data_IF_237862949414
#
_entry.id   IF_237862949414
#
_cell.length_a   1.000
_cell.length_b   1.000
_cell.length_c   1.000
_cell.angle_alpha   90.00
_cell.angle_beta   90.00
_cell.angle_gamma   90.00
#
_symmetry.space_group_name_H-M   'P 1'
#
loop_
_entity.id
_entity.type
_entity.pdbx_description
1 polymer ?
#
# COMPACT_ATOMS: atom_id res chain seq x y z
N UNK A 1 -30.65 9.59 13.36
CA UNK A 1 -31.05 10.17 14.88
C UNK A 1 -32.61 9.23 14.97
N UNK A 2 -32.59 8.72 15.96
CA UNK A 2 -33.76 7.99 17.08
C UNK A 2 -34.67 8.95 17.42
N UNK A 3 -36.41 8.84 17.10
CA UNK A 3 -37.10 9.92 17.24
C UNK A 3 -36.93 10.89 18.66
N UNK A 4 -36.74 9.95 19.88
CA UNK A 4 -36.31 10.71 21.28
C UNK A 4 -34.94 10.96 21.22
N UNK A 5 -34.03 11.40 20.11
CA UNK A 5 -32.50 12.00 20.09
C UNK A 5 -32.57 13.37 20.17
N UNK A 6 -31.80 13.98 20.91
CA UNK A 6 -31.36 15.46 20.69
C UNK A 6 -31.76 16.23 19.31
N UNK A 7 -31.57 16.73 18.76
CA UNK A 7 -30.66 17.52 17.36
C UNK A 7 -29.53 17.54 17.79
N UNK A 8 -28.65 17.25 16.46
CA UNK A 8 -27.14 17.27 16.54
C UNK A 8 -26.76 17.53 14.96
N UNK A 9 -25.53 18.46 14.67
CA UNK A 9 -24.85 18.39 13.19
C UNK A 9 -24.04 17.64 13.22
N UNK A 10 -23.86 16.61 11.89
CA UNK A 10 -22.75 15.44 11.99
C UNK A 10 -21.75 16.38 11.02
N UNK A 11 -20.16 15.71 11.20
CA UNK A 11 -19.45 15.68 10.28
C UNK A 11 -18.67 14.78 9.85
N UNK A 12 -18.10 14.06 9.53
CA UNK A 12 -16.98 13.73 9.17
C UNK A 12 -15.59 13.76 9.04
N UNK A 13 -14.59 13.14 9.90
CA UNK A 13 -13.41 13.80 9.96
C UNK A 13 -12.29 12.60 9.94
N UNK A 14 -11.21 12.96 9.38
CA UNK A 14 -9.77 12.22 9.56
C UNK A 14 -8.70 12.92 10.34
N UNK A 15 -7.79 11.96 10.74
CA UNK A 15 -6.72 12.57 11.99
C UNK A 15 -5.33 12.29 11.12
N UNK A 16 -4.50 12.72 11.17
CA UNK A 16 -2.46 12.38 10.92
C UNK A 16 -2.25 11.62 11.66
N UNK A 17 -1.95 10.86 11.78
CA UNK A 17 -1.40 10.14 12.86
C UNK A 17 0.47 10.65 13.50
N UNK A 18 0.84 11.36 12.68
CA UNK A 18 2.13 12.09 12.79
C UNK A 18 2.14 13.77 13.32
N UNK A 19 1.71 14.43 12.10
CA UNK A 19 1.07 15.85 12.82
C UNK A 19 -0.12 16.23 13.63
N UNK A 20 -1.39 15.03 14.18
CA UNK A 20 -2.21 15.65 14.85
C UNK A 20 -3.17 16.24 14.22
N UNK A 21 -2.87 16.10 13.05
CA UNK A 21 -4.16 17.54 11.79
C UNK A 21 -5.14 16.80 11.96
N UNK A 22 -6.28 17.56 12.19
CA UNK A 22 -7.90 17.09 11.73
C UNK A 22 -8.43 17.87 10.53
N UNK A 23 -8.70 17.02 9.68
CA UNK A 23 -9.32 17.12 8.24
C UNK A 23 -10.93 17.23 8.65
N UNK A 24 -11.61 17.99 8.69
CA UNK A 24 -13.14 17.91 8.73
C UNK A 24 -14.00 17.82 7.61
N UNK A 25 -14.99 17.12 7.08
CA UNK A 25 -15.66 17.44 6.06
C UNK A 25 -17.14 18.35 6.51
N UNK A 26 -17.91 18.60 5.85
CA UNK A 26 -18.87 20.19 5.78
C UNK A 26 -19.64 19.45 7.04
N UNK A 27 -20.38 19.87 7.49
CA UNK A 27 -21.08 19.57 9.01
C UNK A 27 -22.51 19.56 8.25
N UNK A 28 -23.86 18.52 8.58
CA UNK A 28 -25.09 18.34 7.93
C UNK A 28 -25.86 18.02 9.30
N UNK A 29 -27.01 18.73 9.45
CA UNK A 29 -27.94 18.64 9.87
C UNK A 29 -28.53 17.21 9.93
N UNK A 30 -28.62 16.62 11.13
CA UNK A 30 -29.31 15.36 10.81
C UNK A 30 -30.72 15.29 11.43
N UNK A 31 -31.42 14.84 10.77
CA UNK A 31 -33.16 14.24 10.58
C UNK A 31 -33.34 13.00 11.53
N UNK A 32 -34.13 13.71 12.42
CA UNK A 32 -34.95 12.44 13.52
C UNK A 32 -35.90 11.76 12.57
N UNK A 33 -35.39 10.23 12.69
CA UNK A 33 -36.42 9.21 12.40
C UNK A 33 -35.87 8.50 11.12
N UNK A 34 -34.49 8.91 10.62
CA UNK A 34 -34.27 8.42 8.97
C UNK A 34 -32.73 8.62 8.96
N UNK A 35 -32.36 7.73 8.02
CA UNK A 35 -30.76 7.60 7.54
C UNK A 35 -30.34 8.66 6.87
N UNK A 36 -29.45 9.28 6.79
CA UNK A 36 -28.84 9.83 5.91
C UNK A 36 -27.39 9.45 5.67
N UNK A 37 -27.19 9.79 4.43
CA UNK A 37 -25.47 9.30 3.80
C UNK A 37 -25.11 10.39 3.92
N UNK A 38 -23.63 10.38 4.49
CA UNK A 38 -22.75 11.59 4.56
C UNK A 38 -21.55 10.88 3.97
N UNK A 39 -20.83 11.78 3.04
CA UNK A 39 -19.67 11.70 2.52
C UNK A 39 -18.73 12.69 2.76
N UNK A 40 -17.77 12.62 2.68
CA UNK A 40 -16.46 13.34 2.54
C UNK A 40 -14.98 13.31 1.89
N UNK A 41 -14.35 14.05 1.14
CA UNK A 41 -13.41 13.92 0.42
C UNK A 41 -12.34 14.16 1.07
N UNK A 42 -11.87 13.26 1.19
CA UNK A 42 -10.60 14.03 1.73
C UNK A 42 -9.43 14.36 1.25
N UNK A 43 -9.02 15.47 1.37
CA UNK A 43 -8.15 16.56 0.55
C UNK A 43 -7.05 15.53 -0.09
N UNK A 44 -6.05 15.97 -1.12
CA UNK A 44 -4.71 15.51 -1.49
C UNK A 44 -3.94 15.87 0.18
N UNK A 45 -3.03 15.04 0.38
CA UNK A 45 -2.63 15.28 1.71
C UNK A 45 -1.21 14.53 1.40
N UNK A 46 0.05 15.16 0.81
CA UNK A 46 1.16 14.16 0.54
C UNK A 46 1.80 14.09 2.01
N UNK A 47 2.36 12.65 1.78
CA UNK A 47 2.75 12.24 2.98
C UNK A 47 2.47 11.77 4.69
N UNK A 48 1.13 12.24 4.37
CA UNK A 48 0.09 12.40 5.66
C UNK A 48 -0.16 10.26 5.94
N UNK A 49 -0.33 10.17 6.90
CA UNK A 49 -0.92 8.91 7.64
C UNK A 49 -1.91 9.10 8.46
N UNK A 50 -3.04 8.45 7.71
CA UNK A 50 -4.31 8.42 8.24
C UNK A 50 -4.11 7.07 9.81
N UNK A 51 -4.41 8.04 10.64
CA UNK A 51 -4.21 6.87 11.83
C UNK A 51 -5.99 7.04 12.40
N UNK A 52 -6.43 7.91 12.20
CA UNK A 52 -7.80 8.06 12.63
C UNK A 52 -9.30 8.65 11.80
N UNK A 53 -10.04 7.78 11.20
CA UNK A 53 -11.22 8.06 10.59
C UNK A 53 -12.65 8.25 12.02
N UNK A 54 -13.57 9.32 11.55
CA UNK A 54 -14.90 9.06 12.40
C UNK A 54 -15.38 10.18 12.01
N UNK A 55 -16.68 10.09 12.68
CA UNK A 55 -17.74 10.39 12.91
C UNK A 55 -18.56 11.68 14.42
N UNK A 56 -17.87 13.22 13.49
CA UNK A 56 -17.63 14.10 14.72
C UNK A 56 -19.36 14.40 15.18
N UNK A 57 -19.94 14.79 16.31
CA UNK A 57 -21.27 15.28 16.58
C UNK A 57 -21.01 16.17 17.29
N UNK A 58 -22.36 17.71 16.69
CA UNK A 58 -22.02 19.06 17.51
C UNK A 58 -23.58 19.01 17.88
N UNK A 59 -24.07 18.67 19.37
CA UNK A 59 -24.96 18.57 20.16
C UNK A 59 -25.62 20.23 19.56
N UNK A 60 -26.77 20.29 19.14
CA UNK A 60 -27.62 21.55 19.34
C UNK A 60 -28.45 21.71 20.68
N UNK A 61 -27.36 22.14 21.83
CA UNK A 61 -27.61 22.66 23.40
C UNK A 61 -29.30 23.32 23.24
N UNK A 62 -30.27 22.59 23.92
CA UNK A 62 -31.63 23.49 23.75
C UNK A 62 -31.44 23.99 25.44
N UNK A 63 -32.10 24.91 26.06
CA UNK A 63 -32.17 25.52 27.29
C UNK A 63 -31.83 24.70 28.25
N UNK A 64 -32.52 23.34 28.36
CA UNK A 64 -32.73 21.94 29.15
C UNK A 64 -30.99 21.14 29.62
N UNK A 65 -30.97 21.55 30.70
CA UNK A 65 -29.16 21.06 30.43
C UNK A 65 -29.20 19.34 31.26
N UNK A 66 -30.41 18.56 30.79
CA UNK A 66 -29.88 16.94 30.58
C UNK A 66 -31.08 16.32 28.94
N UNK A 67 -30.10 16.52 27.82
CA UNK A 67 -30.70 15.93 26.79
C UNK A 67 -29.81 14.86 26.40
N UNK A 68 -30.62 13.48 26.35
CA UNK A 68 -30.16 12.59 25.98
C UNK A 68 -29.57 12.28 24.18
N UNK A 69 -28.50 12.21 24.07
CA UNK A 69 -28.04 11.92 22.56
C UNK A 69 -27.96 10.47 22.03
N UNK A 70 -28.76 10.28 21.17
CA UNK A 70 -28.63 8.79 20.70
C UNK A 70 -28.32 8.78 19.27
N UNK A 71 -27.26 8.08 18.60
CA UNK A 71 -27.02 7.84 17.25
C UNK A 71 -26.76 6.35 16.80
N UNK A 72 -27.32 6.17 15.32
CA UNK A 72 -27.17 5.13 14.92
C UNK A 72 -25.87 5.40 13.83
N UNK A 73 -24.87 4.63 13.80
CA UNK A 73 -23.77 4.48 12.72
C UNK A 73 -23.95 3.12 11.66
N UNK A 74 -23.91 3.06 10.39
CA UNK A 74 -24.07 2.10 10.00
C UNK A 74 -23.29 2.41 8.71
N UNK A 75 -23.03 0.92 8.15
CA UNK A 75 -22.34 1.12 6.59
C UNK A 75 -20.84 2.60 6.46
N UNK A 76 -20.07 2.80 7.69
CA UNK A 76 -18.85 3.53 7.66
C UNK A 76 -17.55 2.04 6.60
N UNK A 77 -17.22 2.89 5.46
CA UNK A 77 -16.14 2.92 4.49
C UNK A 77 -15.51 3.83 3.93
N UNK A 78 -13.83 3.65 3.35
CA UNK A 78 -13.42 4.17 2.64
C UNK A 78 -13.30 4.19 1.37
N UNK A 79 -12.83 4.42 0.14
CA UNK A 79 -12.87 3.95 -1.05
C UNK A 79 -11.65 5.34 -1.57
N UNK A 80 -11.72 5.10 -2.99
CA UNK A 80 -10.78 5.96 -4.00
C UNK A 80 -9.34 5.23 -4.83
N UNK A 81 -9.52 6.15 -5.66
CA UNK A 81 -8.14 5.07 -6.41
C UNK A 81 -7.07 5.46 -5.67
N UNK A 82 -5.62 5.02 -5.96
CA UNK A 82 -4.46 5.01 -5.24
C UNK A 82 -3.71 5.74 -5.91
N UNK A 83 -3.22 6.91 -4.90
CA UNK A 83 -2.07 7.94 -5.50
C UNK A 83 -1.56 8.06 -3.47
N UNK A 84 -0.74 7.81 -3.27
CA UNK A 84 0.50 7.21 -2.44
C UNK A 84 1.52 6.96 -2.08
N UNK A 85 2.43 7.35 -1.32
CA UNK A 85 3.91 6.73 -0.71
C UNK A 85 3.81 6.36 0.79
N UNK A 86 4.56 5.65 0.56
CA UNK A 86 4.95 4.68 1.86
C UNK A 86 6.20 4.88 1.84
N UNK A 87 6.92 5.93 2.62
CA UNK A 87 8.30 6.09 3.46
C UNK A 87 9.02 5.18 4.33
N UNK A 88 9.50 4.19 4.43
CA UNK A 88 9.52 3.77 5.29
C UNK A 88 10.80 4.41 6.43
N UNK A 89 11.21 5.52 6.15
CA UNK A 89 11.65 6.20 7.32
C UNK A 89 10.74 6.55 8.53
N UNK A 90 9.51 6.93 7.62
CA UNK A 90 9.03 7.50 8.35
C UNK A 90 7.62 6.63 8.81
N UNK A 91 7.78 5.11 8.78
CA UNK A 91 6.80 4.48 9.29
C UNK A 91 7.17 3.66 11.07
N UNK A 92 6.20 3.37 11.69
CA UNK A 92 6.19 2.73 12.55
C UNK A 92 5.45 1.93 12.84
N UNK A 93 5.99 1.21 13.79
CA UNK A 93 5.49 -0.20 14.41
C UNK A 93 4.52 -0.08 15.29
N UNK A 94 3.28 -0.91 15.12
CA UNK A 94 2.33 -1.15 16.43
C UNK A 94 2.55 -2.36 17.13
N UNK A 95 2.59 -2.13 18.29
CA UNK A 95 2.41 -2.65 19.30
C UNK A 95 1.14 -3.02 19.99
N UNK A 96 1.08 -4.84 19.39
CA UNK A 96 -0.16 -5.41 19.93
C UNK A 96 0.30 -6.06 21.10
N UNK A 97 -0.60 -6.35 22.40
CA UNK A 97 -0.11 -6.69 23.54
C UNK A 97 0.85 -7.29 24.07
N UNK A 98 1.95 -5.90 23.75
CA UNK A 98 2.91 -5.37 24.23
C UNK A 98 3.87 -6.88 23.47
N UNK A 99 4.12 -7.42 22.70
CA UNK A 99 4.89 -8.84 22.21
C UNK A 99 5.38 -8.75 20.70
N UNK A 100 4.04 -8.10 19.95
CA UNK A 100 3.92 -8.23 18.40
C UNK A 100 4.22 -6.77 17.94
N UNK A 101 4.83 -6.56 17.40
CA UNK A 101 5.41 -5.60 16.46
C UNK A 101 4.99 -5.66 14.99
N UNK A 102 3.76 -5.21 14.58
CA UNK A 102 3.30 -5.32 13.20
C UNK A 102 3.30 -4.13 12.41
N UNK A 103 3.95 -3.88 11.51
CA UNK A 103 3.34 -2.96 10.11
C UNK A 103 2.29 -3.25 9.50
N UNK A 104 1.37 -2.23 10.47
CA UNK A 104 -0.40 -2.07 10.37
C UNK A 104 -0.60 -1.87 9.26
N UNK A 105 0.11 -1.20 7.93
CA UNK A 105 -0.59 -1.37 7.06
C UNK A 105 -0.13 -2.53 5.95
N UNK A 106 0.50 -3.81 6.16
CA UNK A 106 0.79 -4.78 5.90
C UNK A 106 0.01 -5.92 6.57
N UNK A 107 -0.34 -6.76 5.28
CA UNK A 107 -0.92 -8.16 5.96
C UNK A 107 0.66 -9.10 5.46
N UNK A 108 1.09 -9.47 5.95
CA UNK A 108 2.10 -10.60 6.14
C UNK A 108 1.52 -11.86 6.54
N UNK A 109 1.66 -12.36 5.22
CA UNK A 109 1.07 -14.31 5.53
C UNK A 109 2.35 -14.54 5.48
N UNK A 110 3.61 -14.93 5.47
CA UNK A 110 4.69 -15.45 5.99
C UNK A 110 5.89 -14.91 5.75
N UNK A 111 7.19 -15.36 6.25
CA UNK A 111 8.37 -14.71 6.42
C UNK A 111 8.03 -13.95 7.84
N UNK A 112 9.87 -13.33 7.78
CA UNK A 112 10.27 -12.19 8.81
C UNK A 112 9.86 -10.73 8.35
N UNK A 113 8.55 -10.63 8.92
CA UNK A 113 8.87 -8.62 7.89
C UNK A 113 9.08 -7.85 9.61
N UNK A 114 9.81 -6.98 9.57
CA UNK A 114 10.20 -6.08 9.82
C UNK A 114 10.67 -4.52 9.67
N UNK A 115 10.62 -3.33 10.35
CA UNK A 115 11.00 -1.96 10.35
C UNK A 115 12.85 -2.25 10.91
N UNK A 116 13.69 -1.97 9.96
CA UNK A 116 15.08 -1.26 10.34
C UNK A 116 16.08 -0.56 9.83
N UNK A 117 15.95 0.40 10.33
CA UNK A 117 17.25 1.76 9.80
C UNK A 117 16.17 2.68 8.63
N UNK A 118 14.95 2.41 8.57
CA UNK A 118 13.91 3.15 7.84
C UNK A 118 13.93 2.52 6.40
N UNK A 119 13.53 0.86 6.45
CA UNK A 119 13.65 0.16 5.30
C UNK A 119 12.18 -0.44 5.85
N UNK A 120 11.63 -0.95 5.17
CA UNK A 120 10.86 -2.26 5.55
C UNK A 120 11.61 -3.76 5.05
N UNK A 121 11.86 -4.50 5.99
CA UNK A 121 13.14 -6.01 5.75
C UNK A 121 11.67 -7.22 5.98
N UNK A 122 12.20 -7.80 4.70
CA UNK A 122 11.21 -9.22 4.53
C UNK A 122 12.28 -10.20 4.12
N UNK A 123 12.55 -11.03 4.80
CA UNK A 123 13.29 -12.57 5.24
C UNK A 123 12.92 -13.95 5.29
N UNK A 124 12.98 -14.46 4.34
CA UNK A 124 12.13 -16.49 4.43
C UNK A 124 13.67 -17.48 4.43
N UNK A 125 12.89 -18.46 4.88
CA UNK A 125 13.80 -19.66 4.75
C UNK A 125 13.36 -20.75 3.50
N UNK A 126 12.00 -20.61 3.00
CA UNK A 126 11.16 -20.96 1.76
C UNK A 126 10.37 -19.55 1.22
N UNK A 127 9.78 -18.81 1.64
CA UNK A 127 9.05 -17.84 1.20
C UNK A 127 8.90 -17.15 2.51
N UNK A 128 8.71 -15.88 2.17
CA UNK A 128 8.20 -14.88 2.50
C UNK A 128 7.28 -13.78 1.59
N UNK A 129 6.18 -13.11 2.27
CA UNK A 129 5.26 -12.54 1.42
C UNK A 129 4.41 -11.60 2.01
N UNK A 130 4.24 -10.18 1.77
CA UNK A 130 3.39 -9.53 2.60
C UNK A 130 2.40 -8.58 1.87
N UNK A 131 1.85 -7.94 1.95
CA UNK A 131 1.04 -6.98 0.84
C UNK A 131 0.02 -6.15 1.60
N UNK A 132 -0.28 -4.81 0.95
CA UNK A 132 -0.96 -3.91 1.08
C UNK A 132 -1.55 -3.11 0.54
N UNK A 133 -2.85 -2.23 0.61
CA UNK A 133 -3.32 -1.53 -0.44
C UNK A 133 -5.08 -2.74 -0.44
N UNK A 134 -5.66 -2.71 -1.05
CA UNK A 134 -7.16 -2.81 -1.45
C UNK A 134 -6.80 -3.84 -2.95
N UNK A 135 -7.81 -4.92 -2.41
CA UNK A 135 -8.53 -5.58 -3.58
C UNK A 135 -8.79 -5.36 -4.91
N UNK A 136 -9.93 -3.92 -5.11
CA UNK A 136 -9.92 -3.54 -6.56
C UNK A 136 -9.17 -2.41 -7.31
N UNK A 137 -8.12 -2.58 -6.56
CA UNK A 137 -7.23 -1.56 -7.28
C UNK A 137 -6.63 -2.11 -8.87
N UNK A 138 -7.57 -0.94 -9.95
CA UNK A 138 -7.26 -1.60 -11.33
C UNK A 138 -6.16 -1.09 -11.93
N UNK A 139 -6.25 -0.10 -12.75
CA UNK A 139 -4.86 0.29 -13.28
C UNK A 139 -4.02 1.35 -13.19
N UNK A 140 -2.94 0.49 -12.35
CA UNK A 140 -2.07 1.54 -11.66
C UNK A 140 -0.58 1.30 -11.84
N UNK A 141 -0.09 2.46 -11.69
CA UNK A 141 1.40 1.83 -11.46
C UNK A 141 2.21 2.12 -10.26
N UNK A 142 3.12 1.00 -9.88
CA UNK A 142 3.52 0.55 -8.51
C UNK A 142 5.09 0.81 -8.98
N UNK A 143 5.67 1.79 -7.61
CA UNK A 143 6.90 2.24 -8.12
C UNK A 143 7.97 1.23 -6.52
N UNK A 144 8.75 1.06 -6.48
CA UNK A 144 9.46 0.28 -5.20
C UNK A 144 10.73 0.73 -5.81
N UNK A 145 11.30 1.44 -4.26
CA UNK A 145 13.02 1.30 -3.78
C UNK A 145 13.26 0.17 -3.20
N UNK A 146 13.94 -1.01 -3.57
CA UNK A 146 14.43 -2.04 -3.32
C UNK A 146 16.07 -2.35 -3.31
N UNK A 147 16.39 -3.00 -2.06
CA UNK A 147 18.07 -3.95 -2.11
C UNK A 147 17.77 -5.09 -2.25
N UNK A 148 18.34 -5.70 -2.60
CA UNK A 148 18.20 -6.82 -2.08
C UNK A 148 19.96 -7.22 -1.16
N UNK A 149 19.34 -8.09 -0.48
CA UNK A 149 20.57 -8.42 0.66
C UNK A 149 21.15 -9.51 0.19
N UNK A 150 20.61 -11.10 0.46
CA UNK A 150 20.88 -12.23 -0.04
C UNK A 150 19.77 -12.75 -0.96
N UNK A 151 20.56 -14.10 -1.29
CA UNK A 151 19.63 -15.22 -1.93
C UNK A 151 19.23 -14.40 -3.74
N UNK A 152 18.64 -15.30 -4.22
CA UNK A 152 18.55 -14.98 -5.45
C UNK A 152 16.59 -14.64 -6.07
N UNK A 153 16.14 -14.78 -5.02
CA UNK A 153 14.64 -14.42 -5.60
C UNK A 153 13.81 -13.82 -4.69
N UNK A 154 14.71 -12.45 -5.18
CA UNK A 154 13.61 -10.72 -4.29
C UNK A 154 12.48 -10.29 -5.15
N UNK A 155 11.66 -10.07 -5.05
CA UNK A 155 10.10 -9.58 -5.13
C UNK A 155 9.71 -8.75 -5.54
N UNK A 156 8.99 -7.47 -6.01
CA UNK A 156 7.71 -6.84 -5.84
C UNK A 156 6.57 -7.55 -6.50
N UNK A 157 5.45 -7.43 -5.99
CA UNK A 157 4.03 -8.13 -6.62
C UNK A 157 3.41 -6.64 -6.94
N UNK A 158 2.38 -6.78 -7.54
CA UNK A 158 1.28 -5.99 -8.26
C UNK A 158 0.25 -7.28 -8.77
N UNK A 159 -1.22 -6.51 -8.34
CA UNK A 159 -2.66 -7.05 -9.04
C UNK A 159 -2.57 -8.58 -7.37
N UNK A 160 -1.77 -8.22 -6.44
CA UNK A 160 -2.21 -9.40 -5.51
C UNK A 160 -3.28 -9.01 -5.11
N UNK A 161 -4.10 -10.32 -5.57
CA UNK A 161 -5.82 -11.27 -5.02
C UNK A 161 -4.93 -12.26 -3.52
N UNK A 162 -4.26 -12.13 -3.12
CA UNK A 162 -4.16 -13.18 -1.81
C UNK A 162 -2.61 -13.89 -1.94
N UNK A 163 -2.62 -14.58 -1.31
CA UNK A 163 -1.35 -15.82 -1.28
C UNK A 163 -0.54 -16.44 -2.33
N UNK A 164 -2.03 -16.81 -3.14
CA UNK A 164 -1.82 -17.70 -4.56
C UNK A 164 -2.36 -17.06 -5.98
N UNK A 165 -2.35 -15.72 -5.51
CA UNK A 165 -2.30 -14.58 -7.34
C UNK A 165 -2.03 -13.22 -6.88
N UNK A 166 -0.87 -13.29 -7.63
CA UNK A 166 -0.50 -12.37 -8.15
C UNK A 166 0.70 -11.88 -9.50
N UNK A 167 1.22 -10.92 -10.25
CA UNK A 167 1.85 -10.74 -10.71
C UNK A 167 3.34 -10.31 -9.74
N UNK A 168 4.44 -10.66 -10.37
CA UNK A 168 6.02 -10.40 -9.40
C UNK A 168 6.57 -9.81 -10.60
N UNK A 169 7.55 -8.75 -10.58
CA UNK A 169 9.22 -8.96 -11.23
C UNK A 169 10.21 -9.05 -10.05
N UNK A 170 10.99 -10.09 -10.54
CA UNK A 170 11.34 -10.81 -9.85
C UNK A 170 13.31 -10.54 -10.51
N UNK A 171 14.25 -10.44 -9.47
CA UNK A 171 15.39 -10.64 -9.49
C UNK A 171 15.95 -12.00 -9.53
N UNK A 172 16.48 -12.38 -10.18
CA UNK A 172 16.15 -14.52 -10.42
C UNK A 172 18.05 -14.01 -10.33
N UNK A 173 18.38 -15.72 -10.23
CA UNK A 173 20.00 -16.17 -10.35
C UNK A 173 20.30 -15.54 -11.57
N UNK A 174 21.41 -16.38 -12.10
CA UNK A 174 22.10 -15.92 -13.36
C UNK A 174 22.03 -14.40 -13.82
N UNK A 175 22.11 -13.51 -12.90
CA UNK A 175 21.86 -11.91 -13.86
C UNK A 175 20.70 -11.88 -14.39
N UNK A 176 19.60 -12.42 -14.03
CA UNK A 176 17.82 -12.01 -14.63
C UNK A 176 17.23 -11.54 -14.06
N UNK A 177 16.45 -10.63 -14.73
CA UNK A 177 14.88 -10.10 -14.02
C UNK A 177 13.85 -10.62 -15.09
N UNK A 178 12.66 -10.95 -14.02
CA UNK A 178 11.68 -11.95 -14.66
C UNK A 178 10.40 -11.38 -14.26
N UNK A 179 9.43 -11.58 -15.49
CA UNK A 179 8.07 -10.85 -14.87
C UNK A 179 7.30 -12.55 -14.99
N UNK A 180 6.56 -12.72 -13.70
CA UNK A 180 6.49 -13.74 -12.77
C UNK A 180 4.78 -13.79 -12.87
N UNK A 181 3.76 -14.78 -12.94
CA UNK A 181 2.89 -15.05 -12.58
C UNK A 181 2.83 -15.96 -11.39
N UNK A 182 1.52 -15.59 -10.67
CA UNK A 182 1.78 -16.73 -9.28
C UNK A 182 0.18 -17.51 -9.23
N UNK A 183 0.25 -18.60 -9.61
CA UNK A 183 -0.88 -19.52 -9.69
C UNK A 183 -0.57 -20.43 -8.65
N UNK A 184 -0.42 -20.19 -7.66
CA UNK A 184 -0.40 -21.23 -6.46
C UNK A 184 1.18 -21.59 -6.78
N UNK A 185 1.95 -21.48 -7.19
CA UNK A 185 3.41 -21.04 -7.57
C UNK A 185 3.51 -20.20 -8.58
N UNK A 186 5.04 -19.88 -8.57
CA UNK A 186 5.48 -18.40 -9.64
C UNK A 186 6.24 -19.51 -11.03
N UNK A 187 5.39 -18.95 -12.37
CA UNK A 187 5.69 -19.41 -13.51
C UNK A 187 6.31 -18.07 -14.00
N UNK A 188 7.34 -18.40 -15.10
CA UNK A 188 8.38 -17.16 -15.79
C UNK A 188 7.08 -16.47 -17.47
N UNK A 189 6.64 -15.58 -17.04
CA UNK A 189 5.86 -14.80 -18.15
C UNK A 189 7.04 -14.26 -19.50
N UNK A 190 7.80 -13.50 -18.82
CA UNK A 190 9.12 -13.09 -19.74
C UNK A 190 10.24 -13.00 -18.68
N UNK A 191 11.65 -13.44 -19.04
CA UNK A 191 12.57 -12.76 -18.59
C UNK A 191 13.67 -12.17 -19.68
N UNK A 192 14.36 -11.19 -18.95
CA UNK A 192 15.94 -10.55 -19.80
C UNK A 192 17.11 -10.68 -18.83
N UNK A 193 17.77 -10.34 -19.25
CA UNK A 193 19.34 -10.03 -18.79
C UNK A 193 19.88 -8.91 -18.08
N UNK A 194 20.32 -9.21 -17.14
CA UNK A 194 20.51 -7.72 -16.06
C UNK A 194 21.25 -8.16 -14.65
N UNK A 195 22.37 -7.34 -14.91
CA UNK A 195 23.23 -7.61 -13.81
C UNK A 195 23.40 -6.97 -12.65
N UNK A 196 22.10 -7.63 -11.95
CA UNK A 196 21.78 -7.13 -10.51
C UNK A 196 22.99 -7.77 -9.64
N UNK A 197 22.74 -7.02 -8.42
CA UNK A 197 24.29 -7.28 -7.13
C UNK A 197 23.46 -7.13 -6.09
N UNK A 198 24.01 -8.03 -5.21
CA UNK A 198 23.48 -7.59 -3.39
C UNK A 198 24.00 -6.64 -3.02
N UNK A 199 23.26 -5.63 -2.10
CA UNK A 199 23.71 -4.59 -1.98
C UNK A 199 23.57 -3.39 -2.57
N UNK A 200 23.00 -3.17 -3.85
CA UNK A 200 22.66 -2.33 -4.28
C UNK A 200 21.27 -2.11 -4.58
N UNK A 201 20.50 0.00 -5.01
CA UNK A 201 19.85 -0.18 -4.33
C UNK A 201 19.00 -0.35 -6.06
N UNK A 202 17.75 -0.51 -6.45
CA UNK A 202 16.56 -0.59 -7.68
C UNK A 202 15.71 0.28 -7.14
N UNK A 203 15.08 0.68 -8.15
CA UNK A 203 13.86 1.63 -8.73
C UNK A 203 13.09 0.57 -9.32
N UNK A 204 12.29 -0.39 -8.60
CA UNK A 204 11.12 -0.78 -9.82
C UNK A 204 10.12 -0.29 -9.99
N UNK A 205 9.79 -0.09 -11.48
CA UNK A 205 8.16 0.30 -11.79
C UNK A 205 7.93 -0.66 -12.12
N UNK A 206 6.15 -0.81 -12.21
CA UNK A 206 5.33 -1.79 -12.69
C UNK A 206 4.22 -1.07 -13.09
N UNK A 207 3.43 -0.96 -14.47
CA UNK A 207 2.68 -0.06 -14.76
C UNK A 207 1.71 -1.28 -14.97
N UNK A 208 0.53 -1.60 -14.59
CA UNK A 208 -0.59 -2.62 -14.87
C UNK A 208 -1.67 -2.13 -15.45
N UNK A 209 -1.64 -2.04 -16.68
CA UNK A 209 -3.06 -1.65 -17.41
C UNK A 209 -3.88 -2.60 -18.13
N UNK A 210 -5.47 -2.73 -17.63
CA UNK A 210 -6.14 -4.32 -18.42
C UNK A 210 -4.87 -5.22 -17.70
N UNK A 211 -4.82 -6.04 -19.22
CA UNK A 211 -4.08 -7.26 -19.05
C UNK A 211 -2.37 -6.89 -19.43
N UNK A 212 -2.09 -5.83 -19.57
CA UNK A 212 -0.66 -5.63 -19.89
C UNK A 212 -0.16 -5.14 -18.98
N UNK A 213 1.22 -5.39 -19.06
CA UNK A 213 2.13 -5.40 -17.81
C UNK A 213 3.32 -5.32 -18.18
N UNK A 214 3.89 -3.34 -17.82
CA UNK A 214 5.05 -2.77 -18.25
C UNK A 214 6.36 -2.77 -16.94
N UNK A 215 6.99 -3.58 -16.85
CA UNK A 215 8.05 -3.43 -15.65
C UNK A 215 9.28 -2.81 -16.37
N UNK A 216 9.78 -1.82 -15.34
CA UNK A 216 11.42 -1.56 -15.57
C UNK A 216 12.49 -1.59 -14.64
N UNK A 217 13.34 -1.74 -14.39
CA UNK A 217 14.17 -1.73 -13.44
C UNK A 217 15.08 -0.77 -13.92
N UNK A 218 15.48 -0.22 -12.90
CA UNK A 218 16.89 0.66 -13.00
C UNK A 218 17.80 0.75 -11.36
N UNK A 219 19.04 0.84 -11.78
CA UNK A 219 19.96 0.61 -10.16
C UNK A 219 20.19 2.06 -9.68
N UNK A 220 19.97 2.69 -8.87
CA UNK A 220 20.02 3.90 -8.28
C UNK A 220 21.44 3.77 -7.45
N UNK A 221 22.04 4.89 -7.99
CA UNK A 221 23.78 5.22 -8.10
C UNK A 221 23.71 5.54 -6.71
N UNK A 222 24.23 4.24 -5.52
CA UNK A 222 24.69 5.18 -4.26
C UNK A 222 25.12 6.80 -4.25
N UNK A 223 24.85 7.63 -3.64
CA UNK A 223 25.31 9.11 -3.26
C UNK A 223 25.13 10.48 -4.43
N UNK A 224 24.22 9.71 -5.31
CA UNK A 224 23.50 11.17 -6.30
C UNK A 224 22.33 11.01 -5.96
N UNK A 225 21.89 12.36 -5.12
CA UNK A 225 21.07 12.68 -4.81
C UNK A 225 20.67 14.22 -6.03
N UNK A 226 21.71 14.58 -6.49
CA UNK A 226 22.19 15.76 -7.30
C UNK A 226 23.25 15.53 -8.62
N UNK A 227 23.10 15.66 -9.92
CA UNK A 227 23.69 15.70 -10.40
C UNK A 227 24.91 15.23 -10.76
N UNK A 228 24.61 13.52 -11.29
CA UNK A 228 25.85 13.01 -12.94
C UNK A 228 24.90 12.36 -13.47
N UNK A 229 24.38 12.36 -14.43
CA UNK A 229 23.71 11.13 -15.26
C UNK A 229 24.69 10.02 -15.33
N UNK A 230 25.08 9.39 -14.64
CA UNK A 230 25.74 7.70 -14.49
C UNK A 230 24.79 7.40 -15.72
N UNK A 231 24.91 6.98 -16.97
CA UNK A 231 24.20 5.76 -17.23
C UNK A 231 23.56 4.35 -16.84
N UNK A 232 22.32 4.65 -16.11
CA UNK A 232 22.14 3.39 -14.92
C UNK A 232 21.89 2.28 -15.80
N UNK A 233 22.18 1.15 -15.17
CA UNK A 233 21.87 0.15 -16.37
C UNK A 233 20.20 0.12 -15.97
N UNK A 234 19.73 -0.36 -17.05
CA UNK A 234 18.53 0.13 -17.13
C UNK A 234 17.72 -1.41 -17.54
N UNK A 235 16.39 -2.22 -17.18
CA UNK A 235 16.05 -3.12 -18.21
C UNK A 235 14.76 -3.01 -18.21
N UNK A 236 14.09 -3.31 -19.07
CA UNK A 236 12.45 -3.20 -19.23
C UNK A 236 11.63 -5.00 -19.74
N UNK A 237 10.34 -5.15 -19.20
CA UNK A 237 9.95 -6.40 -19.23
C UNK A 237 8.37 -5.79 -19.97
N UNK A 238 8.27 -6.57 -20.70
CA UNK A 238 6.73 -6.81 -21.51
C UNK A 238 5.75 -7.56 -21.75
N UNK A 239 4.40 -7.40 -21.18
CA UNK A 239 4.00 -8.96 -21.16
C UNK A 239 2.14 -8.65 -21.14
N UNK A 240 1.38 -9.02 -22.64
CA UNK A 240 0.26 -8.99 -22.54
C UNK A 240 -0.03 -10.72 -21.73
N UNK A 241 -0.59 -10.69 -20.77
CA UNK A 241 -1.25 -12.17 -20.31
C UNK A 241 -2.62 -12.13 -20.66
N UNK A 242 -2.93 -13.06 -21.93
CA UNK A 242 -4.24 -13.45 -22.31
C UNK A 242 -4.88 -14.67 -22.10
N UNK A 243 -4.39 -15.33 -20.99
CA UNK A 243 -4.91 -16.24 -20.26
C UNK A 243 -5.24 -15.94 -18.84
N UNK A 244 -6.32 -15.60 -18.52
CA UNK A 244 -7.27 -15.50 -17.29
C UNK A 244 -5.74 -14.72 -16.44
N UNK A 245 -6.12 -13.30 -17.25
CA UNK A 245 -5.46 -12.25 -16.50
C UNK A 245 -5.78 -11.92 -15.21
N UNK A 246 -5.07 -11.17 -14.21
CA UNK A 246 -5.39 -10.53 -12.85
C UNK A 246 -5.34 -9.17 -13.20
N UNK A 247 -6.87 -8.55 -13.14
CA UNK A 247 -7.03 -7.51 -13.78
C UNK A 247 -7.60 -6.20 -12.38
N UNK A 248 -6.91 -6.97 -10.92
CA UNK A 248 -7.26 -6.03 -10.10
C UNK A 248 -6.65 -6.79 -9.09
N UNK A 249 -6.49 -5.87 -7.84
CA UNK A 249 -5.38 -5.71 -6.89
C UNK A 249 -4.36 -5.70 -6.15
N UNK A 250 -3.93 -5.89 -4.99
CA UNK A 250 -3.43 -4.96 -4.29
C UNK A 250 -1.89 -5.22 -4.82
N UNK A 251 -0.55 -4.46 -4.02
CA UNK A 251 0.59 -4.54 -4.18
C UNK A 251 1.23 -5.18 -2.95
N UNK A 252 2.24 -5.69 -3.11
CA UNK A 252 3.21 -6.62 -2.50
C UNK A 252 4.47 -6.74 -2.40
N UNK A 253 5.08 -7.06 -1.56
CA UNK A 253 6.70 -7.61 -1.44
C UNK A 253 6.82 -9.39 -0.82
N UNK A 254 7.74 -9.79 -1.47
CA UNK A 254 8.10 -11.15 -1.59
C UNK A 254 9.31 -11.69 -1.76
N UNK A 255 9.87 -12.98 -1.20
CA UNK A 255 11.22 -13.42 -0.94
C UNK A 255 10.93 -15.12 -0.92
N UNK A 256 12.09 -15.64 -1.53
CA UNK A 256 12.31 -17.29 -1.49
C UNK A 256 13.08 -17.72 -1.31
N UNK A 257 13.31 -18.82 -1.23
CA UNK A 257 14.30 -19.52 -0.93
C UNK A 257 16.03 -19.28 -0.28
N UNK A 258 15.36 -18.64 1.05
CA UNK A 258 16.55 -17.82 1.90
C UNK A 258 16.97 -16.70 1.41
N UNK A 259 16.02 -16.30 0.68
CA UNK A 259 16.49 -14.37 0.14
C UNK A 259 16.04 -13.61 1.29
N UNK A 260 16.77 -12.40 1.24
CA UNK A 260 16.37 -11.11 2.15
C UNK A 260 16.49 -9.96 1.17
N UNK A 261 15.36 -9.11 1.71
CA UNK A 261 15.44 -8.01 0.61
C UNK A 261 15.00 -6.61 1.94
N UNK A 262 15.60 -5.63 1.66
CA UNK A 262 14.87 -4.27 2.03
C UNK A 262 14.42 -3.62 1.10
N UNK A 263 12.96 -2.43 1.54
CA UNK A 263 12.84 -1.27 0.67
C UNK A 263 12.60 -0.25 1.44
N UNK A 264 12.15 0.73 0.77
CA UNK A 264 12.90 1.93 1.58
C UNK A 264 11.50 2.98 1.15
N UNK A 265 10.55 2.36 0.11
CA UNK A 265 9.76 3.36 -0.31
C UNK A 265 9.02 2.27 -0.98
N UNK A 266 7.72 2.72 -1.53
CA UNK A 266 6.67 2.10 -2.27
C UNK A 266 5.64 3.18 -2.61
N UNK A 267 5.95 3.73 -3.86
CA UNK A 267 4.92 4.68 -4.45
C UNK A 267 3.84 3.97 -5.31
N UNK A 268 2.20 4.12 -5.19
CA UNK A 268 1.38 3.89 -5.64
C UNK A 268 0.53 5.14 -7.05
N UNK A 269 0.42 5.24 -7.81
CA UNK A 269 -0.19 6.09 -8.76
C UNK A 269 -1.18 5.79 -9.44
N UNK A 270 -2.95 6.32 -9.90
CA UNK A 270 -3.53 5.45 -10.83
C UNK A 270 -3.58 5.69 -11.74
N UNK A 271 -3.19 4.67 -13.07
CA UNK A 271 -3.08 5.05 -14.55
C UNK A 271 -4.46 6.29 -14.89
N UNK A 272 -4.45 7.35 -15.27
CA UNK A 272 -5.18 7.85 -15.99
C UNK A 272 -5.48 7.47 -17.04
#
# INVERSE_FOLDING_TARGET
LPEYAGEADCSLYVRDLRSGKIFTGKSVHLKKGCWQELSFRIPSWEGALIGEMGVCFDLLMGTEATQTFAGLLDDLWADGTPDYRIDFCQETTEVWTGLHKEVSQFTRLKGHLYLDQGALHLSCADFGEAYTGRYDWKDYTAVFEMTPLTGENNMVNVRVQGAIRSYAVALLADSKIALLKNENGYRVLTDTAFDWKAGRDYEVSVCAQGARLHAEIKEVPVGCRQTQQLQADTAVLEYEDTDHPYLQGAVGVSVRNGSHAKYSSIRMRCNS
#
